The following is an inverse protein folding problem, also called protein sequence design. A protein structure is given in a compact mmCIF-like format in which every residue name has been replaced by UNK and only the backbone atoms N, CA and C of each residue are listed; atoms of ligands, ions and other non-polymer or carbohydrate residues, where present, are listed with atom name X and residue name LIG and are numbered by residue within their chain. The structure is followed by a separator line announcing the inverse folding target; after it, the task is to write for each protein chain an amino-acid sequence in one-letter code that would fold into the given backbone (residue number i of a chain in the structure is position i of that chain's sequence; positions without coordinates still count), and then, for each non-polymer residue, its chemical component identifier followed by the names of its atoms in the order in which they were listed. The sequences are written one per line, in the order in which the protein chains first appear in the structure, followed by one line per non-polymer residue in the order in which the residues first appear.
data_IF_071356935932
#
_entry.id   IF_071356935932
#
_cell.length_a   1.000
_cell.length_b   1.000
_cell.length_c   1.000
_cell.angle_alpha   90.00
_cell.angle_beta   90.00
_cell.angle_gamma   90.00
#
_symmetry.space_group_name_H-M   'P 1'
#
loop_
_entity.id
_entity.type
_entity.pdbx_description
1 polymer ?
#
# COMPACT_ATOMS: atom_id res chain seq x y z
N UNK A 1 -11.34 -41.58 -60.80
CA UNK A 1 -11.35 -40.09 -60.65
C UNK A 1 -12.40 -40.24 -58.98
N UNK A 2 -12.76 -41.27 -58.56
CA UNK A 2 -13.55 -41.04 -57.03
C UNK A 2 -12.80 -41.56 -56.51
N UNK A 3 -11.33 -42.60 -56.52
CA UNK A 3 -10.26 -42.71 -55.00
C UNK A 3 -9.70 -41.83 -55.09
N UNK A 4 -9.36 -40.71 -55.84
CA UNK A 4 -8.99 -39.66 -55.53
C UNK A 4 -9.35 -38.47 -54.05
N UNK A 5 -10.40 -38.41 -54.33
CA UNK A 5 -11.54 -38.05 -53.48
C UNK A 5 -11.53 -38.08 -52.11
N UNK A 6 -11.65 -39.52 -51.77
CA UNK A 6 -11.43 -40.61 -50.83
C UNK A 6 -9.97 -40.17 -50.04
N UNK A 7 -9.06 -39.80 -50.75
CA UNK A 7 -7.62 -39.92 -50.53
C UNK A 7 -7.91 -38.31 -49.74
N UNK A 8 -8.18 -37.70 -50.58
CA UNK A 8 -7.82 -35.75 -50.23
C UNK A 8 -8.96 -36.03 -48.91
N UNK A 9 -10.09 -36.31 -48.69
CA UNK A 9 -11.09 -36.62 -47.20
C UNK A 9 -10.28 -36.97 -46.87
N UNK A 10 -9.50 -37.90 -46.21
CA UNK A 10 -8.91 -38.30 -45.55
C UNK A 10 -7.68 -37.48 -44.67
N UNK A 11 -7.03 -36.74 -45.92
CA UNK A 11 -5.95 -36.02 -45.74
C UNK A 11 -6.65 -35.21 -45.05
N UNK A 12 -7.57 -33.93 -45.14
CA UNK A 12 -7.98 -33.59 -44.39
C UNK A 12 -8.59 -33.42 -42.67
N UNK A 13 -9.44 -34.78 -42.75
CA UNK A 13 -9.91 -35.05 -41.47
C UNK A 13 -8.39 -35.56 -40.66
N UNK A 14 -7.33 -35.61 -40.93
CA UNK A 14 -6.10 -36.23 -40.31
C UNK A 14 -5.93 -34.38 -39.80
N UNK A 15 -5.44 -33.59 -40.96
CA UNK A 15 -5.08 -32.16 -40.27
C UNK A 15 -6.19 -31.35 -39.29
N UNK A 16 -7.20 -31.40 -39.45
CA UNK A 16 -8.12 -30.89 -38.73
C UNK A 16 -8.47 -31.92 -37.15
N UNK A 17 -7.69 -32.76 -37.02
CA UNK A 17 -7.26 -33.37 -35.80
C UNK A 17 -6.15 -32.93 -34.77
N UNK A 18 -5.42 -32.53 -35.69
CA UNK A 18 -4.41 -31.94 -35.06
C UNK A 18 -4.30 -30.06 -34.56
N UNK A 19 -5.63 -29.57 -34.97
CA UNK A 19 -5.92 -28.47 -34.66
C UNK A 19 -6.45 -27.89 -33.25
N UNK A 20 -5.39 -27.86 -32.58
CA UNK A 20 -5.14 -27.19 -30.91
C UNK A 20 -5.86 -25.64 -31.09
N UNK A 21 -7.28 -25.30 -30.87
CA UNK A 21 -8.15 -24.34 -30.58
C UNK A 21 -7.54 -23.52 -29.62
N UNK A 22 -6.82 -22.68 -29.96
CA UNK A 22 -5.64 -21.74 -28.99
C UNK A 22 -6.78 -20.62 -28.81
N UNK A 23 -7.65 -20.87 -26.95
CA UNK A 23 -8.27 -19.80 -26.43
C UNK A 23 -7.31 -19.03 -25.72
N UNK A 24 -7.04 -17.55 -26.30
CA UNK A 24 -6.29 -16.53 -25.70
C UNK A 24 -7.50 -15.82 -25.14
N UNK A 25 -7.62 -16.11 -23.59
CA UNK A 25 -8.49 -15.55 -22.49
C UNK A 25 -8.06 -13.77 -22.37
N UNK A 26 -8.15 -12.49 -22.81
CA UNK A 26 -7.56 -11.50 -22.32
C UNK A 26 -8.49 -11.09 -20.82
N UNK A 27 -7.94 -10.74 -19.40
CA UNK A 27 -8.38 -10.63 -18.65
C UNK A 27 -7.47 -8.96 -18.32
N UNK A 28 -8.70 -7.77 -18.57
CA UNK A 28 -7.70 -6.90 -17.91
C UNK A 28 -8.35 -6.82 -16.24
N UNK A 29 -7.04 -6.98 -15.69
CA UNK A 29 -7.26 -6.64 -14.18
C UNK A 29 -5.91 -5.68 -14.07
N UNK A 30 -6.50 -5.09 -13.07
CA UNK A 30 -6.02 -3.38 -12.81
C UNK A 30 -5.04 -4.31 -11.62
N UNK A 31 -3.71 -4.16 -11.69
CA UNK A 31 -2.73 -4.75 -10.56
C UNK A 31 -2.74 -3.61 -9.59
N UNK A 32 -3.46 -3.72 -8.76
CA UNK A 32 -3.65 -3.50 -7.12
C UNK A 32 -3.06 -3.90 -6.61
N UNK A 33 -1.32 -2.75 -6.60
CA UNK A 33 -0.33 -3.39 -4.91
C UNK A 33 -1.62 -3.31 -4.06
N UNK A 34 -1.23 -4.60 -2.89
CA UNK A 34 -1.92 -4.05 -1.12
C UNK A 34 -0.87 -3.76 -0.79
N UNK A 35 -0.19 -2.12 -1.37
CA UNK A 35 0.64 -1.50 -0.52
C UNK A 35 -0.50 -1.28 0.53
N UNK A 36 0.00 -0.86 1.69
CA UNK A 36 -0.59 -0.75 3.03
C UNK A 36 -0.29 0.68 3.00
N UNK A 37 -0.49 1.40 2.31
CA UNK A 37 -0.34 3.29 1.62
C UNK A 37 -0.95 3.51 3.39
N UNK A 38 0.09 3.12 4.23
CA UNK A 38 -0.81 4.11 5.89
C UNK A 38 -0.28 5.41 5.80
N UNK A 39 -1.49 6.62 5.56
CA UNK A 39 -1.57 8.10 6.10
C UNK A 39 -0.99 8.07 7.20
N UNK A 40 0.39 8.47 7.31
CA UNK A 40 0.84 8.63 9.22
C UNK A 40 0.95 10.20 8.42
N UNK A 41 -0.46 10.75 9.68
CA UNK A 41 -0.79 11.71 9.77
C UNK A 41 -0.74 12.23 10.77
N UNK A 42 -0.48 13.50 11.13
CA UNK A 42 -0.30 13.84 12.66
C UNK A 42 -1.43 14.62 12.88
N UNK A 43 -2.37 14.01 14.37
CA UNK A 43 -3.47 14.38 14.87
C UNK A 43 -3.20 15.62 14.95
N UNK A 44 -2.62 16.43 15.52
CA UNK A 44 -2.19 18.05 16.22
C UNK A 44 -1.35 18.15 14.99
N UNK A 45 -1.48 18.93 14.77
CA UNK A 45 -0.73 19.80 12.91
C UNK A 45 0.82 20.51 13.94
N UNK A 46 1.41 20.74 13.53
CA UNK A 46 3.16 20.96 13.79
C UNK A 46 3.68 21.69 12.95
N UNK A 47 4.60 21.63 12.88
CA UNK A 47 5.82 22.65 12.33
C UNK A 47 7.35 21.40 11.78
N UNK A 48 6.78 20.77 10.53
CA UNK A 48 8.22 19.89 9.87
C UNK A 48 9.83 20.37 10.20
N UNK A 49 10.32 20.16 11.32
CA UNK A 49 11.60 20.19 11.40
C UNK A 49 12.84 19.58 11.00
N UNK A 50 12.85 18.51 10.65
CA UNK A 50 13.79 18.02 9.90
C UNK A 50 12.93 16.67 9.34
N UNK A 51 12.95 16.22 8.26
CA UNK A 51 12.82 15.03 7.11
C UNK A 51 13.88 13.57 6.85
N UNK A 52 14.01 12.77 7.64
CA UNK A 52 14.57 11.68 7.54
C UNK A 52 14.76 10.94 6.16
N UNK A 53 13.60 10.68 5.78
CA UNK A 53 13.24 9.99 4.54
C UNK A 53 12.67 10.68 3.43
N UNK A 54 12.84 10.20 2.27
CA UNK A 54 12.74 10.72 0.82
C UNK A 54 11.48 9.33 0.09
N UNK A 55 11.09 9.94 -0.99
CA UNK A 55 10.66 9.69 -1.97
C UNK A 55 11.20 7.57 -2.41
N UNK A 56 10.22 6.78 -2.51
CA UNK A 56 11.15 5.56 -2.69
C UNK A 56 12.06 4.92 -1.75
N UNK A 57 11.75 5.31 -0.40
CA UNK A 57 13.37 5.03 0.19
C UNK A 57 12.67 3.88 1.11
N UNK A 58 12.96 2.64 1.80
CA UNK A 58 12.21 1.83 2.39
C UNK A 58 12.68 1.72 3.79
N UNK A 59 11.17 1.73 4.21
CA UNK A 59 11.69 2.03 5.83
C UNK A 59 10.81 0.82 6.60
N UNK A 60 11.04 1.01 8.03
CA UNK A 60 10.95 -0.33 8.90
C UNK A 60 10.31 0.21 10.13
N UNK A 61 9.46 -0.90 10.51
CA UNK A 61 8.48 -0.21 11.65
C UNK A 61 9.28 0.00 13.02
N UNK A 62 8.82 1.24 13.36
CA UNK A 62 9.42 1.82 14.42
C UNK A 62 10.83 3.25 13.76
N UNK A 63 10.45 3.10 12.63
CA UNK A 63 11.96 4.26 12.49
C UNK A 63 11.64 5.49 12.39
N UNK A 64 12.56 6.46 12.59
CA UNK A 64 11.87 7.81 12.40
C UNK A 64 11.81 8.57 11.62
N UNK A 65 10.41 8.59 10.73
CA UNK A 65 11.02 9.22 9.23
C UNK A 65 10.71 10.93 9.23
N UNK A 66 10.21 11.29 10.60
CA UNK A 66 10.34 13.23 10.79
C UNK A 66 10.02 13.26 11.70
N UNK A 67 10.91 14.30 12.40
CA UNK A 67 10.96 16.02 13.32
C UNK A 67 9.82 16.83 13.43
N UNK A 68 9.24 16.66 14.40
CA UNK A 68 8.28 17.37 13.92
C UNK A 68 7.93 18.33 15.81
N UNK A 69 7.75 19.70 15.63
CA UNK A 69 8.09 20.42 16.73
C UNK A 69 6.92 20.96 16.71
N UNK A 70 5.96 21.67 17.36
CA UNK A 70 4.70 21.76 18.38
C UNK A 70 5.34 22.25 19.55
N UNK A 71 5.00 24.36 19.22
CA UNK A 71 4.92 24.63 20.17
C UNK A 71 4.10 25.07 21.28
N UNK A 72 3.00 24.30 21.13
CA UNK A 72 1.27 24.45 21.70
C UNK A 72 1.58 22.77 22.22
N UNK A 73 2.34 22.09 22.16
CA UNK A 73 2.50 20.51 22.75
C UNK A 73 3.44 21.23 24.23
N UNK A 74 4.16 22.07 24.25
CA UNK A 74 5.12 22.15 25.50
C UNK A 74 4.55 23.07 26.52
N UNK A 75 3.75 23.86 26.08
CA UNK A 75 2.39 24.82 27.02
C UNK A 75 1.55 23.81 27.26
N UNK A 76 0.97 22.72 26.77
CA UNK A 76 -0.10 22.50 27.43
C UNK A 76 0.56 21.09 28.57
N UNK A 77 2.19 20.62 28.24
CA UNK A 77 2.57 19.72 29.08
C UNK A 77 3.16 20.76 30.32
N UNK A 78 3.19 21.98 30.28
CA UNK A 78 3.53 22.94 31.54
C UNK A 78 2.37 23.21 32.22
N UNK A 79 1.12 23.23 31.33
CA UNK A 79 0.01 23.96 32.51
C UNK A 79 -0.41 22.73 32.75
N UNK A 80 -0.49 21.57 32.46
CA UNK A 80 -0.71 20.04 33.31
C UNK A 80 0.21 19.83 34.30
N UNK A 81 1.50 20.11 33.75
CA UNK A 81 2.59 20.11 35.42
C UNK A 81 1.79 21.06 36.24
N UNK A 82 1.60 22.21 36.69
CA UNK A 82 1.60 23.33 37.35
C UNK A 82 0.10 22.78 37.73
N UNK A 83 -0.59 22.18 36.97
CA UNK A 83 -2.43 22.16 37.90
C UNK A 83 -1.97 20.79 38.79
N UNK A 84 -0.99 19.45 38.20
CA UNK A 84 -0.66 18.72 38.80
C UNK A 84 -0.13 19.30 40.73
N UNK A 85 0.70 20.11 40.44
CA UNK A 85 1.40 20.25 41.45
C UNK A 85 0.41 21.24 42.59
N UNK A 86 -0.79 21.66 41.85
CA UNK A 86 -1.77 22.57 42.64
C UNK A 86 -2.50 21.42 42.87
N UNK A 87 -2.93 20.55 42.72
CA UNK A 87 -4.03 19.64 43.36
C UNK A 87 -3.12 18.53 44.09
N UNK A 88 -1.98 18.27 44.17
CA UNK A 88 -1.20 17.62 45.54
C UNK A 88 -0.88 18.48 46.44
N UNK A 89 -1.05 19.82 46.11
CA UNK A 89 -0.80 20.90 47.49
C UNK A 89 -2.09 21.07 48.24
N UNK A 90 -3.25 20.75 47.21
CA UNK A 90 -5.01 20.57 47.97
C UNK A 90 -5.02 19.54 48.70
N UNK A 91 -3.99 18.62 48.48
CA UNK A 91 -4.56 17.49 48.81
C UNK A 91 -3.76 17.06 50.29
N UNK A 92 -2.56 18.12 50.44
CA UNK A 92 -1.62 17.79 51.42
C UNK A 92 -1.76 18.66 52.68
N UNK A 93 -2.76 19.80 52.27
CA UNK A 93 -3.83 20.49 53.42
C UNK A 93 -4.84 19.98 53.82
#
# INVERSE_FOLDING_TARGET
MMQWLIVFLLILLGISSQAEINAVVHGEGNVVNRSNSQVVSLSKGGVIADLYCHEGDYVHKGQELAKIINHDIDKDFEQKKVKAKQLQKKIKD
#
